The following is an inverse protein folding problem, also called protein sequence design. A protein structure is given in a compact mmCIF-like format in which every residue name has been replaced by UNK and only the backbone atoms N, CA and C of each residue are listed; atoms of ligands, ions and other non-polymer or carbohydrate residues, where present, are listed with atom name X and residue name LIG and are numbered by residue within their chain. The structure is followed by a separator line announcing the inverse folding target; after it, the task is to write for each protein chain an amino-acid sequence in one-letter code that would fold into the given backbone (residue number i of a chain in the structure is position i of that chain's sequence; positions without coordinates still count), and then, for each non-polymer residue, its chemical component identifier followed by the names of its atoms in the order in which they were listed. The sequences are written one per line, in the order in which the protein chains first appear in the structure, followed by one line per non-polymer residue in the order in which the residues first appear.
data_IF_752898051422
#
_entry.id   IF_752898051422
#
_cell.length_a   1.000
_cell.length_b   1.000
_cell.length_c   1.000
_cell.angle_alpha   90.00
_cell.angle_beta   90.00
_cell.angle_gamma   90.00
#
_symmetry.space_group_name_H-M   'P 1'
#
loop_
_entity.id
_entity.type
_entity.pdbx_description
1 polymer ?
#
# COMPACT_ATOMS: atom_id res chain seq x y z
N UNK A 1 -11.69 0.93 6.44
CA UNK A 1 -11.10 1.79 7.55
C UNK A 1 -11.78 1.08 8.79
N UNK A 2 -10.24 1.21 9.64
CA UNK A 2 -10.87 0.65 11.08
C UNK A 2 -11.28 2.23 12.02
N UNK A 3 -12.49 2.50 11.99
CA UNK A 3 -13.19 3.43 12.75
C UNK A 3 -12.62 3.36 14.39
N UNK A 4 -12.38 4.31 14.76
CA UNK A 4 -12.32 4.59 16.16
C UNK A 4 -12.73 6.11 17.40
N UNK A 5 -13.83 6.40 17.15
CA UNK A 5 -14.25 7.64 17.62
C UNK A 5 -14.55 7.92 18.88
N UNK A 6 -14.22 6.92 19.63
CA UNK A 6 -14.70 7.06 21.15
C UNK A 6 -13.41 7.01 21.96
N UNK A 7 -12.06 6.38 21.82
CA UNK A 7 -10.67 6.47 22.07
C UNK A 7 -10.25 7.46 21.94
N UNK A 8 -9.90 8.24 23.19
CA UNK A 8 -8.86 9.30 23.61
C UNK A 8 -7.24 8.79 23.68
N UNK A 9 -7.12 7.45 24.01
CA UNK A 9 -6.04 7.17 24.62
C UNK A 9 -5.15 6.04 23.02
N UNK A 10 -5.61 6.20 22.30
CA UNK A 10 -5.07 5.14 21.14
C UNK A 10 -3.76 5.75 20.44
N UNK A 11 -3.06 5.13 20.30
CA UNK A 11 -1.95 5.43 20.39
C UNK A 11 -1.67 5.85 18.53
N UNK A 12 -1.30 6.57 17.67
CA UNK A 12 -1.25 6.94 16.24
C UNK A 12 -2.28 7.33 16.05
N UNK A 13 -3.76 7.60 16.68
CA UNK A 13 -4.83 7.38 16.58
C UNK A 13 -5.02 8.90 15.40
N UNK A 14 -5.28 8.41 14.33
CA UNK A 14 -5.38 10.06 12.96
C UNK A 14 -6.61 10.20 12.68
N UNK A 15 -7.05 11.14 12.04
CA UNK A 15 -8.11 12.10 11.03
C UNK A 15 -7.91 11.72 9.89
N UNK A 16 -8.63 10.10 9.03
CA UNK A 16 -7.94 9.71 7.94
C UNK A 16 -9.51 9.69 6.81
N UNK A 17 -9.18 9.63 5.95
CA UNK A 17 -10.37 9.76 4.82
C UNK A 17 -10.97 8.76 4.36
N UNK A 18 -12.03 8.18 4.71
CA UNK A 18 -13.09 7.06 4.53
C UNK A 18 -13.57 7.37 2.99
N UNK A 19 -13.15 6.46 1.98
CA UNK A 19 -13.52 6.49 0.32
C UNK A 19 -14.97 6.20 0.60
N UNK A 20 -15.17 5.25 1.10
CA UNK A 20 -16.92 4.68 1.13
C UNK A 20 -17.62 5.39 1.99
N UNK A 21 -17.31 6.51 2.89
CA UNK A 21 -18.32 7.67 3.55
C UNK A 21 -18.23 8.62 2.73
N UNK A 22 -16.94 8.64 2.01
CA UNK A 22 -16.85 10.36 1.18
C UNK A 22 -16.47 11.31 2.51
N UNK A 23 -15.91 11.08 3.71
CA UNK A 23 -15.64 11.93 5.02
C UNK A 23 -14.25 11.56 5.81
N UNK A 24 -13.95 12.27 6.30
CA UNK A 24 -12.74 12.40 6.89
C UNK A 24 -13.50 11.37 8.54
N UNK A 25 -13.01 10.48 9.45
CA UNK A 25 -13.07 10.05 10.24
C UNK A 25 -11.57 9.67 11.45
N UNK A 26 -11.91 9.84 12.42
CA UNK A 26 -11.02 8.95 13.49
C UNK A 26 -10.76 7.90 13.21
N UNK A 27 -9.32 6.91 12.75
CA UNK A 27 -9.21 5.84 12.68
C UNK A 27 -7.94 5.53 12.10
N UNK A 28 -7.89 4.36 11.76
CA UNK A 28 -6.66 4.04 10.60
C UNK A 28 -7.03 3.39 9.58
N UNK A 29 -6.50 3.22 8.41
CA UNK A 29 -6.29 2.70 6.77
C UNK A 29 -5.45 1.25 7.48
N UNK A 30 -6.24 0.32 7.29
CA UNK A 30 -5.76 -1.28 7.05
C UNK A 30 -5.64 -1.55 5.87
N UNK A 31 -4.04 -2.14 5.69
CA UNK A 31 -3.59 -2.83 4.52
C UNK A 31 -3.30 -3.78 4.97
N UNK A 32 -3.98 -5.23 4.33
CA UNK A 32 -3.73 -6.46 4.39
C UNK A 32 -2.80 -7.17 3.20
N UNK A 33 -1.99 -7.82 3.05
CA UNK A 33 -0.97 -8.61 2.15
C UNK A 33 -1.62 -9.77 2.33
N UNK A 34 -1.81 -10.83 1.36
CA UNK A 34 -2.82 -11.74 1.42
C UNK A 34 -2.45 -13.09 0.39
N UNK A 35 -2.21 -14.07 0.25
CA UNK A 35 -1.78 -15.41 -0.52
C UNK A 35 -2.57 -16.06 -0.60
N UNK A 36 -3.44 -16.39 -2.26
CA UNK A 36 -4.40 -17.14 -2.43
C UNK A 36 -4.10 -18.40 -3.25
N UNK A 37 -4.74 -19.30 -3.07
CA UNK A 37 -3.93 -21.05 -2.98
C UNK A 37 -5.05 -21.05 -3.82
N UNK A 38 -5.81 -20.66 -4.32
CA UNK A 38 -6.79 -20.83 -5.48
C UNK A 38 -7.96 -21.30 -4.85
N UNK A 39 -8.32 -21.93 -3.61
CA UNK A 39 -9.38 -21.73 -2.98
C UNK A 39 -9.76 -21.27 -1.59
N UNK A 40 -8.68 -21.01 -1.22
CA UNK A 40 -8.72 -20.02 0.18
C UNK A 40 -7.60 -19.25 0.23
N UNK A 41 -7.91 -17.76 1.04
CA UNK A 41 -7.35 -16.77 1.16
C UNK A 41 -6.67 -16.47 2.22
N UNK A 42 -5.24 -16.58 2.19
CA UNK A 42 -4.69 -16.86 3.52
C UNK A 42 -3.94 -14.93 3.75
N UNK A 43 -4.12 -14.05 4.65
CA UNK A 43 -3.68 -13.10 5.33
C UNK A 43 -2.46 -13.30 5.71
N UNK A 44 -1.29 -13.10 4.75
CA UNK A 44 -0.08 -13.39 5.82
C UNK A 44 0.60 -11.99 6.48
N UNK A 45 0.14 -11.20 6.42
CA UNK A 45 0.59 -9.61 7.01
C UNK A 45 -0.33 -8.69 7.15
N UNK A 46 -0.32 -7.70 7.62
CA UNK A 46 -0.90 -6.33 7.84
C UNK A 46 -0.63 -5.31 8.80
N UNK A 47 -0.65 -4.30 8.49
CA UNK A 47 -0.77 -3.16 9.07
C UNK A 47 -1.92 -2.02 9.42
N UNK A 48 -1.92 -1.11 10.25
CA UNK A 48 -2.55 -0.45 10.57
C UNK A 48 -2.38 1.34 10.30
N UNK A 49 -2.43 1.44 9.10
CA UNK A 49 -1.82 3.19 8.44
C UNK A 49 -2.61 3.84 9.27
N UNK A 50 -1.65 4.82 9.68
CA UNK A 50 -2.05 6.31 10.59
C UNK A 50 -1.63 7.17 9.28
N UNK A 51 -1.15 8.43 9.50
CA UNK A 51 -0.85 9.77 8.55
C UNK A 51 0.52 10.15 9.11
N UNK A 52 1.48 9.95 7.98
CA UNK A 52 2.64 10.97 8.29
C UNK A 52 2.54 12.16 8.34
N UNK A 53 1.38 13.32 8.22
CA UNK A 53 1.40 14.29 8.78
C UNK A 53 1.04 14.02 10.44
N UNK A 54 1.58 15.02 11.29
CA UNK A 54 1.32 14.96 12.46
C UNK A 54 0.15 16.28 12.71
N UNK A 55 0.06 16.85 12.57
CA UNK A 55 -1.12 17.66 12.00
C UNK A 55 -2.63 16.90 12.46
N UNK A 56 -2.44 15.85 11.18
CA UNK A 56 -3.71 15.16 11.46
C UNK A 56 -3.62 13.89 12.44
N UNK A 57 -2.98 13.57 13.62
CA UNK A 57 -2.44 12.78 14.53
C UNK A 57 -3.52 12.99 15.26
N UNK A 58 -4.12 12.65 16.34
CA UNK A 58 -4.77 12.76 17.69
C UNK A 58 -3.22 12.61 18.46
N UNK A 59 -3.14 11.14 18.71
CA UNK A 59 -2.22 11.19 19.90
C UNK A 59 -1.16 10.64 19.16
N UNK A 60 0.16 10.76 19.10
CA UNK A 60 1.75 10.61 19.35
C UNK A 60 1.57 8.83 19.81
N UNK A 61 2.90 8.51 19.41
CA UNK A 61 3.15 6.85 19.64
C UNK A 61 3.98 7.13 20.94
N UNK A 62 3.75 5.86 22.00
CA UNK A 62 4.85 5.91 22.67
C UNK A 62 6.06 5.83 22.91
N UNK A 63 6.81 6.63 23.90
CA UNK A 63 8.47 5.91 23.72
C UNK A 63 8.67 4.93 24.06
N UNK A 64 8.98 4.04 23.30
CA UNK A 64 9.64 2.49 23.45
C UNK A 64 10.94 2.30 22.32
N UNK A 65 11.48 0.97 23.19
CA UNK A 65 13.11 0.95 22.83
C UNK A 65 12.96 0.50 20.93
N UNK A 66 13.79 1.35 20.14
CA UNK A 66 13.82 1.51 19.07
C UNK A 66 14.59 0.00 18.08
N UNK A 67 14.80 -0.86 18.64
CA UNK A 67 15.30 -2.19 18.72
C UNK A 67 14.00 -3.33 18.40
N UNK A 68 13.03 -2.51 18.95
CA UNK A 68 11.59 -3.79 19.49
C UNK A 68 10.76 -3.78 18.10
N UNK A 69 10.16 -4.82 18.09
CA UNK A 69 9.06 -4.94 16.77
C UNK A 69 8.02 -4.14 16.56
N UNK A 70 7.61 -3.65 17.55
CA UNK A 70 6.78 -2.87 17.95
C UNK A 70 7.25 -1.38 17.72
N UNK A 71 8.28 -0.98 17.90
CA UNK A 71 8.97 0.35 17.45
C UNK A 71 8.54 0.55 16.05
N UNK A 72 9.33 -0.51 15.13
CA UNK A 72 9.00 -0.99 13.39
C UNK A 72 7.82 -1.01 13.03
N UNK A 73 6.61 -1.34 13.93
CA UNK A 73 5.69 -1.29 12.77
C UNK A 73 4.76 -0.04 13.56
N UNK A 74 5.13 0.74 14.89
CA UNK A 74 5.31 2.24 14.88
C UNK A 74 5.09 3.18 13.87
N UNK A 75 6.60 3.19 13.39
CA UNK A 75 7.32 3.83 12.46
C UNK A 75 6.16 3.49 11.17
N UNK A 76 6.44 2.28 10.80
CA UNK A 76 5.68 1.91 9.29
C UNK A 76 4.64 2.46 9.23
N UNK A 77 3.55 2.48 10.57
CA UNK A 77 2.31 2.99 10.36
C UNK A 77 2.06 4.22 10.03
N UNK A 78 3.04 5.15 10.09
CA UNK A 78 3.11 6.52 10.04
C UNK A 78 3.40 6.82 8.28
N UNK A 79 3.91 5.89 7.77
CA UNK A 79 4.31 6.19 6.46
C UNK A 79 3.53 5.62 5.32
N UNK A 80 3.86 6.30 3.95
CA UNK A 80 2.60 6.48 2.90
C UNK A 80 2.39 4.77 2.83
N UNK A 81 1.20 4.58 2.29
CA UNK A 81 0.60 3.21 2.09
C UNK A 81 1.49 2.50 0.88
N UNK A 82 1.87 3.07 -0.01
CA UNK A 82 2.85 2.92 -1.06
C UNK A 82 4.13 2.06 -0.74
N UNK A 83 4.50 3.18 0.18
CA UNK A 83 5.97 2.62 1.38
C UNK A 83 5.98 1.18 2.04
N UNK A 84 4.80 1.34 2.74
CA UNK A 84 4.20 -0.01 3.62
C UNK A 84 3.85 -1.00 2.89
N UNK A 85 3.24 -1.29 1.81
CA UNK A 85 2.97 -2.19 0.74
C UNK A 85 4.10 -2.84 0.49
N UNK A 86 5.41 -1.90 0.12
CA UNK A 86 6.41 -2.17 -0.50
C UNK A 86 7.52 -3.45 0.68
N UNK A 87 7.40 -2.07 1.91
CA UNK A 87 7.72 -3.44 3.04
C UNK A 87 6.97 -4.77 3.46
N UNK A 88 5.65 -4.92 3.47
CA UNK A 88 4.98 -6.00 3.31
C UNK A 88 5.45 -6.84 2.32
N UNK A 89 5.41 -6.48 1.19
CA UNK A 89 6.10 -7.66 0.07
C UNK A 89 7.24 -7.90 0.08
N UNK A 90 8.36 -7.16 0.63
CA UNK A 90 9.79 -7.68 1.09
C UNK A 90 9.53 -8.67 2.16
N UNK A 91 8.78 -8.67 3.62
CA UNK A 91 8.36 -9.65 4.22
C UNK A 91 7.82 -10.72 3.75
N UNK A 92 7.20 -11.29 2.31
CA UNK A 92 6.31 -12.07 2.48
C UNK A 92 7.81 -12.55 1.63
N UNK A 93 8.30 -11.85 0.86
CA UNK A 93 9.68 -12.82 0.07
C UNK A 93 10.69 -13.23 0.82
N UNK A 94 10.95 -12.58 1.82
CA UNK A 94 11.62 -13.07 3.02
C UNK A 94 10.87 -14.15 3.58
N UNK A 95 9.93 -14.35 3.89
CA UNK A 95 8.81 -15.79 4.14
C UNK A 95 8.97 -16.54 3.16
N UNK A 96 9.44 -16.71 1.96
CA UNK A 96 9.33 -17.52 0.73
C UNK A 96 7.94 -17.77 0.38
N UNK A 97 6.68 -16.93 0.95
CA UNK A 97 5.81 -17.16 -0.07
C UNK A 97 5.43 -17.31 -1.38
N UNK A 98 5.15 -18.69 -1.86
CA UNK A 98 5.66 -18.93 -3.41
C UNK A 98 4.41 -18.35 -4.29
N UNK A 99 4.70 -16.88 -4.57
CA UNK A 99 4.12 -16.12 -5.82
C UNK A 99 5.19 -15.93 -6.58
N UNK A 100 3.98 -15.09 -7.58
CA UNK A 100 4.67 -14.83 -8.72
C UNK A 100 4.35 -13.59 -8.95
N UNK A 101 2.73 -13.73 -9.15
CA UNK A 101 2.59 -12.24 -8.98
C UNK A 101 1.60 -11.50 -7.90
N UNK A 102 1.98 -9.68 -8.13
CA UNK A 102 1.71 -9.09 -7.33
C UNK A 102 0.02 -8.37 -7.81
N UNK A 103 -0.96 -8.54 -7.07
CA UNK A 103 -2.00 -7.97 -7.89
C UNK A 103 -2.58 -6.56 -6.67
N UNK A 104 -2.90 -5.47 -7.41
CA UNK A 104 -2.90 -4.35 -6.63
C UNK A 104 -4.20 -3.61 -7.40
N UNK A 105 -5.29 -2.81 -6.89
CA UNK A 105 -5.89 -1.63 -7.29
C UNK A 105 -5.18 -0.32 -7.80
N UNK A 106 -5.62 0.37 -8.38
CA UNK A 106 -5.44 1.51 -9.31
C UNK A 106 -4.13 2.62 -8.19
N UNK A 107 -4.60 2.44 -6.79
CA UNK A 107 -3.95 3.62 -5.72
C UNK A 107 -2.23 3.16 -5.76
N UNK A 108 -1.96 1.66 -5.64
CA UNK A 108 -0.66 1.02 -6.29
C UNK A 108 -0.12 1.18 -7.87
N UNK A 109 -0.72 1.78 -8.18
CA UNK A 109 -0.11 1.42 -9.77
C UNK A 109 0.70 2.57 -10.46
N UNK A 110 1.49 3.24 -9.53
CA UNK A 110 2.25 4.33 -10.18
C UNK A 110 3.48 3.63 -10.91
N UNK A 111 4.23 3.91 -11.68
CA UNK A 111 5.04 3.91 -12.85
C UNK A 111 6.02 3.68 -11.57
N UNK A 112 6.74 4.38 -10.58
CA UNK A 112 7.93 3.81 -9.56
C UNK A 112 7.17 2.94 -8.86
N UNK A 113 6.12 2.46 -8.16
CA UNK A 113 5.63 1.39 -7.40
C UNK A 113 5.71 0.10 -8.73
N UNK A 114 5.67 -0.07 -9.94
CA UNK A 114 5.93 -1.40 -10.29
C UNK A 114 7.20 -1.42 -10.91
N UNK A 115 7.83 -0.20 -11.22
CA UNK A 115 9.40 -0.77 -11.43
C UNK A 115 10.00 -1.01 -9.47
N UNK A 116 9.45 -0.88 -8.79
CA UNK A 116 9.70 -1.26 -7.31
C UNK A 116 9.35 -2.64 -6.74
N UNK A 117 8.47 -3.19 -7.65
CA UNK A 117 7.82 -4.61 -7.38
C UNK A 117 8.45 -5.42 -8.27
N UNK A 118 8.57 -4.71 -9.29
CA UNK A 118 9.40 -6.00 -10.30
C UNK A 118 11.04 -5.76 -10.18
N UNK A 119 11.71 -5.18 -9.26
CA UNK A 119 13.10 -5.32 -8.63
C UNK A 119 12.91 -6.51 -7.35
N UNK A 120 11.70 -6.85 -6.85
CA UNK A 120 11.70 -8.08 -6.04
C UNK A 120 11.44 -9.41 -6.77
N UNK A 121 11.52 -9.35 -8.09
CA UNK A 121 11.05 -10.66 -8.91
C UNK A 121 10.07 -10.93 -9.32
N UNK A 122 9.07 -9.87 -8.43
CA UNK A 122 7.54 -9.80 -8.70
C UNK A 122 6.48 -9.45 -10.03
N UNK A 123 6.28 -10.11 -10.51
CA UNK A 123 5.17 -9.69 -12.01
C UNK A 123 3.97 -8.84 -11.55
N UNK A 124 3.36 -8.01 -11.98
CA UNK A 124 2.48 -7.13 -11.42
C UNK A 124 1.19 -7.15 -12.36
N UNK A 125 -0.13 -7.79 -11.81
CA UNK A 125 -1.10 -7.37 -12.42
C UNK A 125 -2.09 -6.51 -11.77
N UNK A 126 -2.40 -5.10 -11.96
CA UNK A 126 -2.76 -4.57 -11.75
C UNK A 126 -3.42 -3.17 -12.44
N UNK A 127 -4.75 -2.52 -11.91
CA UNK A 127 -5.79 -1.93 -12.72
C UNK A 127 -4.63 -0.56 -12.77
N UNK A 128 -4.44 0.72 -14.14
CA UNK A 128 -3.72 1.66 -14.07
C UNK A 128 -4.69 2.87 -14.64
N UNK A 129 -4.50 3.67 -13.73
CA UNK A 129 -5.65 4.90 -14.10
C UNK A 129 -4.72 5.62 -15.00
N UNK A 130 -5.77 6.32 -16.22
CA UNK A 130 -5.91 7.10 -17.05
C UNK A 130 -5.35 8.26 -16.62
N UNK A 131 -4.03 8.93 -16.99
CA UNK A 131 -3.25 10.28 -16.42
C UNK A 131 -2.68 10.54 -17.69
N UNK A 132 -3.14 11.99 -18.03
CA UNK A 132 -2.41 12.48 -18.92
C UNK A 132 -0.84 12.89 -18.81
N UNK A 133 -0.57 12.55 -17.63
CA UNK A 133 0.60 12.93 -17.26
C UNK A 133 2.02 11.41 -16.46
N UNK A 134 1.19 10.18 -17.08
CA UNK A 134 1.18 9.00 -16.85
C UNK A 134 2.24 8.46 -18.22
N UNK A 135 3.43 8.39 -18.17
CA UNK A 135 3.97 7.62 -19.52
C UNK A 135 4.29 6.38 -18.96
N UNK A 136 4.96 5.11 -19.79
CA UNK A 136 5.26 3.93 -19.45
C UNK A 136 6.50 4.01 -20.62
N UNK A 137 7.16 3.37 -20.54
CA UNK A 137 8.69 3.28 -21.61
C UNK A 137 7.87 1.81 -22.47
N UNK A 138 7.34 1.61 -23.32
CA UNK A 138 7.32 0.82 -24.68
C UNK A 138 7.85 1.12 -26.07
N UNK A 139 7.92 -0.03 -26.10
CA UNK A 139 9.37 -0.55 -27.31
C UNK A 139 10.81 0.55 -27.38
N UNK A 140 11.33 0.62 -26.49
CA UNK A 140 11.85 2.55 -26.67
C UNK A 140 11.59 3.59 -26.28
N UNK A 141 10.22 3.84 -26.17
CA UNK A 141 9.44 5.27 -26.43
C UNK A 141 8.36 5.62 -25.13
N UNK A 142 7.92 6.31 -24.66
CA UNK A 142 7.63 6.92 -23.75
C UNK A 142 6.32 7.18 -24.11
N UNK A 143 5.44 6.20 -23.74
CA UNK A 143 4.00 6.29 -24.46
C UNK A 143 2.81 6.55 -23.15
N UNK A 144 2.22 6.82 -23.68
CA UNK A 144 0.61 7.17 -22.53
C UNK A 144 0.30 5.26 -22.42
N UNK A 145 -1.09 4.98 -21.90
CA UNK A 145 -1.10 3.64 -22.13
C UNK A 145 -2.72 3.88 -22.81
N UNK A 146 -3.04 4.91 -23.56
CA UNK A 146 -4.11 5.11 -24.63
C UNK A 146 -3.12 4.05 -25.97
N UNK A 147 -2.08 5.35 -25.69
CA UNK A 147 -1.55 4.80 -27.65
C UNK A 147 -0.29 3.40 -27.27
N UNK A 148 -0.32 3.07 -26.22
CA UNK A 148 0.37 1.55 -25.91
C UNK A 148 -0.73 0.43 -26.60
N UNK A 149 -2.24 0.76 -25.92
CA UNK A 149 -3.75 -0.27 -26.11
C UNK A 149 -3.71 -0.15 -27.40
N UNK A 150 -4.06 1.01 -28.13
CA UNK A 150 -3.87 1.45 -29.76
C UNK A 150 -3.17 0.87 -30.43
N UNK A 151 -1.88 0.79 -30.36
CA UNK A 151 -0.24 0.37 -30.85
C UNK A 151 -0.71 -1.24 -30.85
N UNK A 152 -1.15 -1.90 -29.99
CA UNK A 152 -1.46 -3.24 -29.52
C UNK A 152 -2.71 -3.97 -29.82
N UNK A 153 -3.99 -2.92 -30.28
CA UNK A 153 -5.11 -3.46 -30.35
C UNK A 153 -5.15 -4.34 -31.69
N UNK A 154 -5.66 -5.33 -31.94
CA UNK A 154 -5.46 -6.72 -33.04
C UNK A 154 -6.68 -6.71 -33.37
#
# INVERSE_FOLDING_TARGET
MFERNRSKKVELLAKVYDHAKHKYRFGFRMLTLGWPDGSTFLPVNSILLSTENKKNRINEAAEIDKRTVGYRRRKLSMEKGTHAMLTLLETAKKAAIPAKYVLFDSWFSSPSTLRAVKRMDFDVIGMVKKSPKMFFRYDGEDMSLISIYNKNKK
#
